data_IF_483789673244
#
_entry.id   IF_483789673244
#
_cell.length_a   1.000
_cell.length_b   1.000
_cell.length_c   1.000
_cell.angle_alpha   90.00
_cell.angle_beta   90.00
_cell.angle_gamma   90.00
#
_symmetry.space_group_name_H-M   'P 1'
#
loop_
_entity.id
_entity.type
_entity.pdbx_description
1 polymer ?
#
# COMPACT_ATOMS: atom_id res chain seq x y z
N UNK A 1 15.47 -12.46 -23.06
CA UNK A 1 14.33 -13.13 -22.31
C UNK A 1 14.77 -11.26 -21.68
N UNK A 2 13.51 -11.01 -21.61
CA UNK A 2 13.41 -9.34 -20.93
C UNK A 2 12.87 -9.67 -19.72
N UNK A 3 13.97 -9.26 -18.61
CA UNK A 3 13.46 -9.53 -16.94
C UNK A 3 12.11 -8.32 -17.03
N UNK A 4 11.40 -9.01 -16.63
CA UNK A 4 10.44 -8.06 -16.35
C UNK A 4 10.76 -7.35 -15.33
N UNK A 5 10.71 -6.31 -15.70
CA UNK A 5 11.22 -4.93 -14.53
C UNK A 5 10.18 -4.69 -13.36
N UNK A 6 10.39 -5.05 -12.25
CA UNK A 6 9.62 -5.33 -11.30
C UNK A 6 9.28 -3.38 -10.86
N UNK A 7 7.85 -3.02 -11.63
CA UNK A 7 7.52 -1.58 -12.15
C UNK A 7 7.13 -1.26 -10.52
N UNK A 8 7.25 -0.84 -9.74
CA UNK A 8 7.46 0.29 -8.10
C UNK A 8 8.02 0.94 -8.08
N UNK A 9 7.04 1.82 -8.42
CA UNK A 9 7.38 3.30 -8.24
C UNK A 9 7.43 3.71 -6.20
N UNK A 10 8.73 4.25 -6.30
CA UNK A 10 8.82 4.93 -4.80
C UNK A 10 8.55 5.85 -4.04
N UNK A 11 7.62 6.03 -3.42
CA UNK A 11 6.91 7.51 -3.30
C UNK A 11 6.71 7.95 -1.81
N UNK A 12 6.96 8.71 -1.15
CA UNK A 12 6.79 9.34 0.21
C UNK A 12 5.93 10.03 0.07
N UNK A 13 5.03 9.40 1.34
CA UNK A 13 3.78 10.17 1.71
C UNK A 13 3.95 10.80 3.50
N UNK A 14 3.09 11.67 3.20
CA UNK A 14 2.69 11.85 4.49
C UNK A 14 1.88 11.49 5.26
N UNK A 15 1.92 10.75 6.40
CA UNK A 15 0.58 10.81 6.92
C UNK A 15 0.51 11.13 8.68
N UNK A 16 -1.11 11.07 8.99
CA UNK A 16 -1.02 11.75 10.08
C UNK A 16 -0.64 10.59 11.43
N UNK A 17 0.20 10.46 12.52
CA UNK A 17 1.02 9.72 13.64
C UNK A 17 0.13 9.06 13.94
N UNK A 18 -1.08 9.15 13.86
CA UNK A 18 -2.53 8.36 14.39
C UNK A 18 -2.33 7.07 13.57
N UNK A 19 -2.64 7.65 12.01
CA UNK A 19 -3.02 6.36 10.81
C UNK A 19 -2.19 5.59 10.77
N UNK A 20 -0.33 6.45 10.71
CA UNK A 20 0.56 5.21 10.73
C UNK A 20 0.97 4.02 11.45
N UNK A 21 0.57 4.99 13.26
CA UNK A 21 0.17 3.77 13.93
C UNK A 21 -0.66 2.20 13.95
N UNK A 22 -1.89 2.93 13.57
CA UNK A 22 -2.95 1.86 12.90
C UNK A 22 -2.63 1.04 12.32
N UNK A 23 -2.01 1.48 10.98
CA UNK A 23 -1.44 0.39 9.49
C UNK A 23 -0.16 -0.23 10.13
N UNK A 24 0.93 0.13 10.79
CA UNK A 24 1.40 -0.14 11.60
C UNK A 24 1.03 -2.19 12.69
N UNK A 25 0.39 -1.58 13.20
CA UNK A 25 -0.46 -2.29 13.86
C UNK A 25 -0.76 -3.58 13.65
N UNK A 26 -1.92 -3.10 12.26
CA UNK A 26 -2.52 -3.99 10.85
C UNK A 26 -1.56 -5.04 10.28
N UNK A 27 -0.12 -3.91 10.03
CA UNK A 27 1.09 -4.86 9.25
C UNK A 27 1.73 -5.87 10.24
N UNK A 28 1.55 -5.74 11.53
CA UNK A 28 2.37 -7.06 12.38
C UNK A 28 1.18 -7.95 13.12
N UNK A 29 -0.09 -7.36 12.99
CA UNK A 29 -1.07 -8.31 13.14
C UNK A 29 -1.30 -9.75 11.66
N UNK A 30 -0.73 -8.98 10.60
CA UNK A 30 -1.15 -9.89 9.11
C UNK A 30 0.11 -10.58 8.28
N UNK A 31 1.18 -10.11 9.88
CA UNK A 31 2.93 -11.02 9.32
C UNK A 31 2.99 -10.25 7.75
N UNK A 32 2.57 -8.67 7.43
CA UNK A 32 2.82 -8.29 6.03
C UNK A 32 3.46 -6.91 6.33
N UNK A 33 4.33 -6.28 5.27
CA UNK A 33 4.62 -4.64 5.10
C UNK A 33 3.72 -3.73 5.15
N UNK A 34 4.30 -2.66 5.75
CA UNK A 34 3.36 -1.61 5.53
C UNK A 34 3.13 -1.14 4.33
N UNK A 35 3.87 -1.63 3.23
CA UNK A 35 3.83 -0.93 1.71
C UNK A 35 2.90 -2.33 1.43
N UNK A 36 2.89 -3.24 1.94
CA UNK A 36 2.44 -4.11 0.79
C UNK A 36 0.32 -4.01 1.59
N UNK A 37 -0.15 -3.67 2.64
CA UNK A 37 -1.18 -2.92 3.21
C UNK A 37 -1.83 -1.63 2.53
N UNK A 38 -0.58 -0.31 2.24
CA UNK A 38 -0.69 0.55 1.21
C UNK A 38 -1.08 -0.11 -0.03
N UNK A 39 -0.71 -0.75 -0.70
CA UNK A 39 -0.32 -0.48 -1.68
C UNK A 39 -2.01 -1.63 -2.15
N UNK A 40 -2.06 -2.40 -1.33
CA UNK A 40 -3.67 -2.93 -1.37
C UNK A 40 -4.77 -2.07 -0.53
N UNK A 41 -4.52 -1.47 -0.46
CA UNK A 41 -5.84 0.15 -0.08
C UNK A 41 -6.36 0.73 -1.27
N UNK A 42 -4.74 1.32 -1.78
CA UNK A 42 -5.08 2.12 -2.87
C UNK A 42 -5.67 1.36 -4.27
N UNK A 43 -4.90 -0.18 -3.97
CA UNK A 43 -5.44 -0.41 -5.65
C UNK A 43 -7.09 -0.74 -5.14
N UNK A 44 -7.33 -1.17 -4.06
CA UNK A 44 -8.92 -1.11 -4.06
C UNK A 44 -9.75 -0.04 -3.93
N UNK A 45 -9.04 1.00 -3.52
CA UNK A 45 -9.84 2.51 -3.88
C UNK A 45 -9.67 2.63 -5.62
N UNK A 46 -8.68 2.75 -6.17
CA UNK A 46 -8.51 2.74 -7.59
C UNK A 46 -9.64 2.34 -8.07
N UNK A 47 -9.78 0.68 -8.16
CA UNK A 47 -10.89 -0.38 -8.24
C UNK A 47 -12.43 0.67 -8.43
N UNK A 48 -12.23 0.61 -7.00
CA UNK A 48 -13.59 1.65 -7.00
C UNK A 48 -14.15 2.86 -7.57
N UNK A 49 -13.01 3.39 -8.29
CA UNK A 49 -13.26 4.70 -9.06
C UNK A 49 -13.47 4.47 -10.31
N UNK A 50 -12.79 3.08 -11.09
CA UNK A 50 -12.97 2.64 -12.46
C UNK A 50 -14.62 2.13 -12.28
N UNK A 51 -15.04 1.67 -11.45
CA UNK A 51 -16.42 1.10 -11.13
C UNK A 51 -17.80 2.24 -11.10
N UNK A 52 -17.01 3.37 -11.18
CA UNK A 52 -17.95 4.44 -10.80
C UNK A 52 -18.07 5.58 -12.29
#
# INVERSE_FOLDING_TARGET
MAQEQFNKTRTTITLDTQVYKEILKAAQEDERSVSYLINKVMTEWAKEREEK
#
